data_IF_668280784292
#
_entry.id   IF_668280784292
#
_cell.length_a   1.000
_cell.length_b   1.000
_cell.length_c   1.000
_cell.angle_alpha   90.00
_cell.angle_beta   90.00
_cell.angle_gamma   90.00
#
_symmetry.space_group_name_H-M   'P 1'
#
loop_
_entity.id
_entity.type
_entity.pdbx_description
1 polymer ?
#
# COMPACT_ATOMS: atom_id res chain seq x y z
N UNK A 1 -48.89 48.42 45.57
CA UNK A 1 -47.05 48.31 45.13
C UNK A 1 -46.89 46.81 45.20
N UNK A 2 -47.01 46.19 45.94
CA UNK A 2 -46.95 44.41 46.00
C UNK A 2 -46.77 44.04 44.68
N UNK A 3 -48.09 44.46 44.17
CA UNK A 3 -49.13 44.15 42.98
C UNK A 3 -48.23 43.85 41.70
N UNK A 4 -47.29 44.90 41.63
CA UNK A 4 -46.28 45.26 40.63
C UNK A 4 -45.16 44.69 40.75
N UNK A 5 -44.66 44.28 41.53
CA UNK A 5 -43.66 43.32 42.09
C UNK A 5 -43.40 41.87 41.51
N UNK A 6 -44.71 41.53 42.33
CA UNK A 6 -45.13 40.19 41.90
C UNK A 6 -45.25 39.86 40.21
N UNK A 7 -45.83 40.24 39.47
CA UNK A 7 -45.79 40.77 37.95
C UNK A 7 -44.54 41.16 37.67
N UNK A 8 -43.76 41.83 37.92
CA UNK A 8 -42.65 41.71 37.42
C UNK A 8 -41.53 40.49 37.99
N UNK A 9 -41.34 40.05 38.63
CA UNK A 9 -40.77 38.87 39.39
C UNK A 9 -41.25 37.35 38.65
N UNK A 10 -42.50 37.44 37.80
CA UNK A 10 -43.16 36.50 36.88
C UNK A 10 -42.33 36.31 35.91
N UNK A 11 -42.81 38.07 35.31
CA UNK A 11 -42.10 37.96 33.68
C UNK A 11 -40.94 37.84 33.91
N UNK A 12 -39.96 37.83 34.59
CA UNK A 12 -38.40 38.13 35.11
C UNK A 12 -38.19 36.32 35.02
N UNK A 13 -39.06 35.74 35.62
CA UNK A 13 -38.70 34.04 35.75
C UNK A 13 -38.96 33.43 34.40
N UNK A 14 -40.70 33.95 34.32
CA UNK A 14 -40.47 33.39 32.57
C UNK A 14 -39.64 34.19 31.73
N UNK A 15 -38.83 34.97 31.92
CA UNK A 15 -37.76 35.10 30.61
C UNK A 15 -36.68 34.33 30.63
N UNK A 16 -36.36 34.35 32.25
CA UNK A 16 -35.28 33.20 32.37
C UNK A 16 -34.90 31.92 32.15
N UNK A 17 -36.41 31.46 32.44
CA UNK A 17 -37.08 30.24 31.71
C UNK A 17 -36.71 29.82 30.55
N UNK A 18 -37.26 30.37 29.78
CA UNK A 18 -37.64 30.53 27.97
C UNK A 18 -35.54 30.70 27.57
N UNK A 19 -35.01 32.09 28.71
CA UNK A 19 -33.85 31.93 27.61
C UNK A 19 -32.77 31.06 28.27
N UNK A 20 -32.99 30.13 29.68
CA UNK A 20 -32.44 29.04 29.77
C UNK A 20 -32.87 27.87 28.72
N UNK A 21 -34.20 27.40 28.60
CA UNK A 21 -34.58 26.37 27.27
C UNK A 21 -33.81 27.00 26.41
N UNK A 22 -33.87 28.11 25.40
CA UNK A 22 -33.52 28.39 24.41
C UNK A 22 -31.78 28.50 24.32
N UNK A 23 -31.21 28.80 25.44
CA UNK A 23 -29.87 28.12 26.01
C UNK A 23 -29.08 26.47 25.46
N UNK A 24 -30.35 26.08 26.59
CA UNK A 24 -30.09 24.65 26.40
C UNK A 24 -30.08 24.22 25.21
N UNK A 25 -30.97 24.32 24.33
CA UNK A 25 -31.43 23.64 22.74
C UNK A 25 -30.61 24.28 22.44
N UNK A 26 -29.69 25.58 22.49
CA UNK A 26 -28.90 25.95 21.60
C UNK A 26 -27.11 25.01 22.03
N UNK A 27 -26.68 25.19 22.64
CA UNK A 27 -25.64 23.74 23.94
C UNK A 27 -26.51 22.29 23.34
N UNK A 28 -27.66 22.34 23.12
CA UNK A 28 -27.60 20.50 22.58
C UNK A 28 -27.07 20.76 21.24
N UNK A 29 -27.40 21.75 20.22
CA UNK A 29 -27.59 21.30 18.99
C UNK A 29 -25.91 21.62 18.26
N UNK A 30 -25.38 22.63 19.08
CA UNK A 30 -24.06 22.68 18.87
C UNK A 30 -22.86 21.06 19.74
N UNK A 31 -22.90 20.60 20.46
CA UNK A 31 -22.64 19.83 21.15
C UNK A 31 -22.89 18.78 19.69
N UNK A 32 -24.31 18.49 19.26
CA UNK A 32 -24.69 17.50 17.97
C UNK A 32 -23.51 17.64 16.96
N UNK A 33 -23.36 19.15 16.38
CA UNK A 33 -22.33 19.47 15.09
C UNK A 33 -21.16 19.50 15.72
N UNK A 34 -20.93 19.46 16.59
CA UNK A 34 -19.26 18.97 16.86
C UNK A 34 -19.25 17.46 17.17
N UNK A 35 -19.80 16.74 17.88
CA UNK A 35 -20.25 15.78 17.86
C UNK A 35 -19.76 15.14 16.19
N UNK A 36 -20.66 15.24 15.59
CA UNK A 36 -21.12 14.64 13.71
C UNK A 36 -19.16 15.32 13.20
N UNK A 37 -18.95 16.54 13.17
CA UNK A 37 -17.77 16.61 13.06
C UNK A 37 -16.57 15.80 13.73
N UNK A 38 -16.29 15.60 14.66
CA UNK A 38 -15.34 14.81 15.23
C UNK A 38 -15.55 13.50 14.66
N UNK A 39 -16.84 12.78 14.84
CA UNK A 39 -16.37 11.86 14.11
C UNK A 39 -16.23 11.48 12.37
N UNK A 40 -16.87 12.40 11.79
CA UNK A 40 -16.00 12.91 10.06
C UNK A 40 -14.62 12.87 10.67
N UNK A 41 -14.13 13.60 11.28
CA UNK A 41 -12.43 14.23 11.04
C UNK A 41 -11.66 12.71 12.03
N UNK A 42 -12.51 11.63 12.69
CA UNK A 42 -12.01 10.13 13.48
C UNK A 42 -11.94 9.69 11.72
N UNK A 43 -13.41 9.40 11.16
CA UNK A 43 -12.97 8.85 9.69
C UNK A 43 -12.26 8.88 8.44
N UNK A 44 -11.62 10.24 8.28
CA UNK A 44 -11.01 10.82 7.77
C UNK A 44 -9.68 10.26 8.52
N UNK A 45 -9.44 10.29 9.38
CA UNK A 45 -7.91 10.35 10.28
C UNK A 45 -7.60 8.94 9.69
N UNK A 46 -8.40 8.17 10.23
CA UNK A 46 -8.29 6.35 10.20
C UNK A 46 -8.10 5.96 8.38
N UNK A 47 -9.03 6.73 7.87
CA UNK A 47 -8.99 6.34 6.33
C UNK A 47 -7.30 6.83 5.74
N UNK A 48 -6.61 8.11 6.27
CA UNK A 48 -5.59 8.83 6.04
C UNK A 48 -4.39 7.50 6.86
N UNK A 49 -4.76 6.89 8.00
CA UNK A 49 -3.84 6.14 8.29
C UNK A 49 -3.52 4.86 7.95
N UNK A 50 -4.92 3.85 7.13
CA UNK A 50 -4.98 3.25 6.23
C UNK A 50 -4.13 3.34 5.00
N UNK A 51 -4.31 4.40 4.40
CA UNK A 51 -3.56 4.91 3.40
C UNK A 51 -2.22 5.17 3.36
N UNK A 52 -1.90 5.43 4.29
CA UNK A 52 -0.33 5.24 4.87
C UNK A 52 0.14 4.43 5.27
N UNK A 53 -0.58 3.26 5.71
CA UNK A 53 0.05 1.85 6.12
C UNK A 53 0.15 1.00 4.60
N UNK A 54 -0.62 1.41 3.56
CA UNK A 54 -0.64 0.93 2.34
C UNK A 54 0.61 1.60 1.53
N UNK A 55 0.79 3.24 1.35
CA UNK A 55 2.03 3.09 0.73
C UNK A 55 3.15 2.85 1.29
N UNK A 56 3.59 2.76 2.41
CA UNK A 56 4.30 1.72 3.27
C UNK A 56 4.85 0.81 3.21
N UNK A 57 4.16 -0.02 3.06
CA UNK A 57 3.88 -1.65 2.59
C UNK A 57 4.62 -1.48 0.83
N UNK A 58 3.59 -0.81 -0.32
CA UNK A 58 4.25 -0.39 -1.55
C UNK A 58 5.68 -0.12 -1.52
N UNK A 59 6.35 0.90 -0.66
CA UNK A 59 7.70 1.39 -0.81
C UNK A 59 8.33 -0.34 0.21
N UNK A 60 8.32 -0.58 0.62
CA UNK A 60 9.06 -2.15 1.59
C UNK A 60 9.01 -2.82 0.27
N UNK A 61 7.91 -3.56 -0.50
CA UNK A 61 8.07 -4.29 -1.79
C UNK A 61 9.07 -3.66 -2.70
N UNK A 62 8.87 -2.84 -3.22
CA UNK A 62 9.50 -1.60 -4.05
C UNK A 62 10.87 -2.10 -3.72
N UNK A 63 11.39 -1.57 -2.38
CA UNK A 63 12.95 -1.67 -2.34
C UNK A 63 13.20 -2.91 -2.58
N UNK A 64 12.45 -4.29 -2.11
CA UNK A 64 13.23 -5.31 -2.17
C UNK A 64 13.30 -6.35 -3.78
N UNK A 65 12.42 -5.36 -4.13
CA UNK A 65 12.44 -5.22 -5.73
C UNK A 65 13.14 -5.05 -6.08
N UNK A 66 14.10 -3.88 -5.83
CA UNK A 66 15.00 -3.51 -6.43
C UNK A 66 16.23 -4.80 -6.14
N UNK A 67 16.52 -5.37 -5.45
CA UNK A 67 17.54 -6.31 -5.87
C UNK A 67 17.56 -6.92 -6.88
N UNK A 68 16.11 -6.64 -7.85
CA UNK A 68 16.00 -7.91 -9.23
C UNK A 68 16.52 -6.46 -10.79
N UNK A 69 16.85 -5.29 -10.31
CA UNK A 69 17.29 -4.70 -10.78
C UNK A 69 18.25 -4.58 -12.33
N UNK A 70 18.01 -3.71 -13.31
CA UNK A 70 19.44 -4.01 -14.20
C UNK A 70 20.76 -3.42 -13.66
N UNK A 71 20.44 -2.10 -13.34
CA UNK A 71 21.69 -1.35 -12.39
C UNK A 71 22.42 -2.46 -11.70
N UNK A 72 23.70 -2.93 -12.42
CA UNK A 72 24.58 -3.69 -11.34
C UNK A 72 25.19 -3.21 -10.03
N UNK A 73 25.46 -4.17 -9.35
CA UNK A 73 26.10 -3.81 -7.72
C UNK A 73 26.09 -4.66 -7.27
N UNK A 74 26.53 -5.16 -5.95
CA UNK A 74 26.69 -6.01 -4.60
C UNK A 74 25.27 -6.11 -4.56
N UNK A 75 25.10 -7.63 -4.15
CA UNK A 75 23.44 -8.11 -3.83
C UNK A 75 22.68 -8.10 -4.74
N UNK A 76 22.61 -8.12 -6.09
CA UNK A 76 21.39 -8.27 -7.48
C UNK A 76 21.68 -9.60 -7.46
N UNK A 77 20.51 -10.07 -8.06
CA UNK A 77 20.01 -11.25 -8.30
C UNK A 77 20.68 -11.99 -9.59
N UNK A 78 20.75 -10.89 -10.66
CA UNK A 78 21.56 -10.91 -11.79
C UNK A 78 22.62 -9.97 -11.68
N UNK A 79 23.69 -10.71 -12.06
CA UNK A 79 25.24 -10.45 -11.66
C UNK A 79 26.16 -10.84 -13.31
N UNK A 80 27.09 -9.93 -13.72
CA UNK A 80 27.79 -10.05 -14.84
C UNK A 80 29.14 -9.94 -14.57
N UNK A 81 30.12 -10.97 -15.10
CA UNK A 81 31.27 -11.51 -14.99
C UNK A 81 31.40 -11.60 -16.48
N UNK A 82 32.28 -10.70 -16.89
CA UNK A 82 32.85 -10.30 -18.05
C UNK A 82 31.78 -10.89 -19.24
N UNK A 83 31.65 -11.30 -20.30
CA UNK A 83 30.21 -11.10 -21.27
C UNK A 83 29.33 -12.14 -20.95
N UNK A 84 29.51 -12.91 -19.71
CA UNK A 84 28.27 -13.67 -18.87
C UNK A 84 27.34 -12.77 -18.18
N UNK A 85 26.36 -13.37 -18.10
CA UNK A 85 25.12 -13.16 -17.29
C UNK A 85 24.70 -14.20 -16.30
N UNK A 86 24.89 -13.82 -15.27
CA UNK A 86 24.30 -15.05 -14.18
C UNK A 86 23.52 -14.30 -13.08
N UNK A 87 22.52 -15.51 -12.43
CA UNK A 87 21.88 -15.46 -11.51
C UNK A 87 22.57 -15.90 -10.23
N UNK A 88 22.18 -15.15 -9.57
CA UNK A 88 23.30 -15.58 -8.12
C UNK A 88 22.58 -16.19 -7.01
N UNK A 89 22.33 -17.45 -7.29
CA UNK A 89 21.61 -18.17 -6.27
C UNK A 89 21.17 -17.92 -4.40
N UNK A 90 22.81 -17.52 -4.32
CA UNK A 90 22.58 -16.81 -2.84
C UNK A 90 21.71 -15.43 -2.76
N UNK A 91 21.70 -14.51 -3.47
CA UNK A 91 20.67 -13.46 -3.99
C UNK A 91 19.58 -13.76 -4.12
N UNK A 92 19.38 -14.54 -4.49
CA UNK A 92 17.98 -14.67 -5.10
C UNK A 92 17.16 -15.42 -4.09
N UNK A 93 18.03 -16.52 -3.21
CA UNK A 93 17.30 -17.17 -1.92
C UNK A 93 17.17 -16.22 -0.99
N UNK A 94 17.93 -15.00 -0.99
CA UNK A 94 17.73 -13.89 0.06
C UNK A 94 16.26 -13.10 -0.40
N UNK A 95 16.72 -12.80 -1.55
CA UNK A 95 15.19 -12.17 -1.68
C UNK A 95 14.43 -12.80 -2.11
N UNK A 96 14.23 -13.90 -1.45
CA UNK A 96 12.67 -15.37 -1.47
C UNK A 96 12.31 -15.01 -0.20
N UNK A 97 13.17 -14.94 0.83
CA UNK A 97 13.33 -15.09 2.21
C UNK A 97 12.32 -13.94 2.69
N UNK A 98 13.20 -12.21 2.45
CA UNK A 98 12.94 -11.15 2.41
C UNK A 98 11.07 -10.42 1.76
N UNK A 99 11.31 -11.51 0.63
CA UNK A 99 9.29 -11.13 -0.15
C UNK A 99 8.70 -12.34 1.19
N UNK A 100 8.70 -12.91 1.43
CA UNK A 100 8.22 -14.02 2.24
C UNK A 100 8.11 -13.66 3.90
N UNK A 101 9.02 -12.98 4.20
CA UNK A 101 8.91 -12.26 5.92
C UNK A 101 8.03 -10.79 5.62
N UNK A 102 8.13 -9.98 4.58
CA UNK A 102 7.63 -9.46 4.28
C UNK A 102 6.20 -9.34 3.91
N UNK A 103 5.87 -10.65 2.88
CA UNK A 103 4.00 -10.97 3.08
C UNK A 103 3.61 -11.55 4.18
N UNK A 104 4.45 -12.27 4.71
CA UNK A 104 4.08 -12.33 6.57
C UNK A 104 4.17 -11.22 7.84
N UNK A 105 4.27 -10.50 7.85
CA UNK A 105 4.46 -8.73 8.53
C UNK A 105 2.82 -8.27 7.77
N UNK A 106 2.78 -7.46 8.68
CA UNK A 106 1.91 -6.34 8.55
C UNK A 106 2.12 -5.84 7.54
N UNK A 107 2.90 -5.59 6.31
CA UNK A 107 2.75 -5.20 5.17
C UNK A 107 1.83 -5.73 4.71
N UNK A 108 1.73 -7.33 4.04
CA UNK A 108 1.16 -8.20 3.34
C UNK A 108 -0.24 -8.28 3.31
N UNK A 109 -0.31 -7.40 4.28
CA UNK A 109 -2.42 -7.20 4.89
C UNK A 109 -2.74 -6.15 3.65
N UNK A 110 -1.78 -5.11 3.68
CA UNK A 110 -2.18 -3.97 2.74
C UNK A 110 -2.15 -3.80 1.43
N UNK A 111 -1.59 -4.92 0.65
CA UNK A 111 -1.39 -5.42 -0.46
C UNK A 111 -2.60 -5.93 -1.41
N UNK A 112 -3.31 -6.00 -2.39
CA UNK A 112 -4.40 -6.20 -3.22
C UNK A 112 -4.09 -7.58 -3.46
N UNK A 113 -5.28 -8.75 -3.76
CA UNK A 113 -4.85 -9.75 -3.92
C UNK A 113 -4.33 -9.95 -5.17
N UNK A 114 -4.26 -9.07 -6.23
CA UNK A 114 -3.75 -9.02 -7.36
C UNK A 114 -2.28 -8.96 -7.61
N UNK A 115 -1.82 -7.78 -6.60
CA UNK A 115 -0.31 -7.50 -6.72
C UNK A 115 0.16 -8.74 -5.70
N UNK A 116 -0.21 -9.64 -4.45
CA UNK A 116 -0.19 -10.47 -3.86
C UNK A 116 0.63 -11.89 -5.20
N UNK A 117 -0.69 -12.21 -5.93
CA UNK A 117 -0.96 -13.61 -6.58
C UNK A 117 0.65 -12.98 -7.60
N UNK A 118 0.78 -11.56 -7.92
CA UNK A 118 1.63 -11.44 -9.40
C UNK A 118 3.43 -11.62 -8.37
N UNK A 119 3.66 -11.47 -7.53
CA UNK A 119 4.47 -11.59 -6.71
C UNK A 119 4.88 -12.94 -6.01
N UNK A 120 3.95 -13.76 -5.62
CA UNK A 120 3.97 -15.10 -5.62
C UNK A 120 4.72 -15.76 -6.59
N UNK A 121 3.77 -15.73 -7.77
CA UNK A 121 4.19 -16.01 -9.32
C UNK A 121 5.91 -15.54 -9.63
N UNK A 122 6.27 -14.33 -9.34
CA UNK A 122 7.43 -14.09 -9.54
C UNK A 122 8.69 -14.90 -8.97
N UNK A 123 7.71 -15.46 -7.05
CA UNK A 123 8.95 -15.62 -6.70
C UNK A 123 8.71 -17.73 -7.07
N UNK A 124 7.73 -18.09 -7.34
CA UNK A 124 7.41 -19.22 -7.78
C UNK A 124 8.03 -19.68 -9.17
N UNK A 125 8.49 -18.48 -10.16
CA UNK A 125 9.45 -18.65 -11.20
C UNK A 125 10.90 -18.47 -10.94
N UNK A 126 11.17 -17.81 -9.64
CA UNK A 126 12.68 -17.80 -9.32
C UNK A 126 12.98 -19.16 -8.91
N UNK A 127 12.09 -19.89 -7.77
CA UNK A 127 12.30 -20.61 -6.86
C UNK A 127 12.43 -21.74 -8.05
N UNK A 128 11.33 -22.14 -8.97
CA UNK A 128 11.95 -23.00 -9.93
C UNK A 128 13.04 -23.04 -10.60
N UNK A 129 13.75 -21.54 -11.05
CA UNK A 129 15.09 -21.79 -11.60
C UNK A 129 16.17 -21.96 -10.33
N UNK A 130 16.17 -21.84 -9.08
CA UNK A 130 16.89 -22.45 -8.25
C UNK A 130 16.76 -24.08 -7.92
N UNK A 131 15.98 -24.36 -7.87
CA UNK A 131 15.72 -26.07 -7.36
C UNK A 131 15.95 -26.78 -8.25
N UNK A 132 15.94 -26.13 -10.02
CA UNK A 132 16.73 -27.16 -11.14
C UNK A 132 17.84 -27.11 -11.20
N UNK A 133 19.13 -26.00 -10.28
CA UNK A 133 20.08 -25.86 -10.30
C UNK A 133 20.73 -25.89 -8.90
N UNK A 134 20.41 -26.96 -8.08
CA UNK A 134 20.76 -27.09 -6.66
C UNK A 134 22.46 -27.42 -6.74
N UNK A 135 23.16 -28.25 -7.67
CA UNK A 135 24.26 -28.79 -7.75
C UNK A 135 25.11 -27.02 -8.15
N UNK A 136 25.08 -26.54 -9.01
CA UNK A 136 25.38 -25.54 -9.51
C UNK A 136 26.11 -24.83 -8.47
N UNK A 137 27.02 -24.35 -8.52
CA UNK A 137 28.35 -23.45 -8.04
C UNK A 137 27.77 -22.18 -7.13
N UNK A 138 26.69 -21.63 -7.07
CA UNK A 138 25.50 -20.59 -6.66
C UNK A 138 25.64 -19.43 -7.74
N UNK A 139 25.95 -19.90 -9.13
CA UNK A 139 25.78 -18.81 -10.02
C UNK A 139 24.85 -20.04 -11.28
N UNK A 140 24.13 -19.60 -11.91
CA UNK A 140 23.08 -20.15 -12.82
C UNK A 140 23.23 -19.17 -14.18
N UNK A 141 23.96 -19.67 -15.15
CA UNK A 141 23.98 -19.31 -16.51
C UNK A 141 22.71 -18.53 -17.55
N UNK A 142 22.56 -17.40 -17.54
CA UNK A 142 21.42 -16.93 -18.16
C UNK A 142 21.75 -16.67 -19.50
N UNK A 143 21.36 -17.40 -20.49
CA UNK A 143 21.05 -16.98 -21.99
C UNK A 143 20.00 -15.88 -22.35
N UNK A 144 20.61 -15.41 -23.37
CA UNK A 144 19.84 -14.19 -23.71
C UNK A 144 18.13 -14.44 -23.51
N UNK A 145 17.62 -15.83 -23.90
CA UNK A 145 16.60 -15.96 -23.92
C UNK A 145 16.17 -15.79 -22.24
N UNK A 146 16.49 -16.74 -21.03
CA UNK A 146 16.13 -16.39 -19.94
C UNK A 146 16.29 -15.26 -19.69
N UNK A 147 17.30 -14.45 -20.17
CA UNK A 147 17.26 -13.02 -19.54
C UNK A 147 16.10 -11.78 -20.01
N UNK A 148 15.62 -12.34 -21.00
CA UNK A 148 14.63 -11.45 -21.59
C UNK A 148 13.19 -11.89 -20.99
N UNK A 149 13.30 -13.40 -20.92
CA UNK A 149 12.02 -14.19 -19.42
C UNK A 149 11.98 -13.33 -18.52
N UNK A 150 13.09 -13.26 -18.05
CA UNK A 150 13.12 -13.00 -16.30
C UNK A 150 13.02 -11.39 -16.38
N UNK A 151 13.34 -10.68 -17.49
CA UNK A 151 12.50 -8.97 -17.46
C UNK A 151 11.41 -8.64 -18.09
N UNK A 152 11.15 -9.49 -18.95
CA UNK A 152 9.67 -9.33 -19.02
C UNK A 152 8.69 -9.69 -17.62
N UNK A 153 8.94 -10.90 -17.65
CA UNK A 153 8.13 -10.59 -16.11
C UNK A 153 8.44 -9.92 -14.72
N UNK A 154 9.64 -9.83 -14.82
CA UNK A 154 9.74 -8.27 -13.45
C UNK A 154 9.26 -6.70 -14.21
N UNK A 155 9.62 -7.01 -15.63
CA UNK A 155 8.79 -5.41 -16.00
C UNK A 155 7.26 -5.41 -15.85
N UNK A 156 6.39 -6.47 -15.83
CA UNK A 156 5.24 -6.79 -15.56
C UNK A 156 4.70 -6.65 -14.16
N UNK A 157 5.65 -6.72 -13.33
CA UNK A 157 5.53 -7.08 -12.00
C UNK A 157 5.34 -5.95 -11.36
N UNK A 158 6.81 -4.85 -12.08
CA UNK A 158 6.63 -3.49 -12.01
C UNK A 158 5.58 -2.93 -12.10
N UNK A 159 4.50 -2.88 -13.60
CA UNK A 159 4.02 -2.60 -13.73
C UNK A 159 3.25 -2.55 -12.76
N UNK A 160 2.72 -3.68 -12.55
CA UNK A 160 1.35 -4.34 -11.29
C UNK A 160 1.75 -3.19 -10.03
N UNK A 161 3.03 -3.63 -9.31
CA UNK A 161 3.59 -2.82 -8.13
C UNK A 161 2.79 -1.10 -8.34
N UNK A 162 3.27 -0.52 -9.77
CA UNK A 162 3.21 0.60 -9.51
C UNK A 162 1.85 1.05 -10.12
N UNK A 163 0.61 0.49 -10.52
CA UNK A 163 -0.52 0.32 -10.83
C UNK A 163 -1.81 0.65 -8.85
N UNK A 164 -0.52 0.01 -8.41
CA UNK A 164 -1.12 -0.25 -6.69
C UNK A 164 -0.80 0.88 -5.88
N UNK A 165 0.33 1.75 -6.23
CA UNK A 165 0.78 2.73 -5.72
C UNK A 165 -0.20 4.27 -6.58
N UNK A 166 -1.23 3.61 -7.44
CA UNK A 166 -1.86 5.33 -7.41
C UNK A 166 -0.86 6.25 -8.69
N UNK A 167 0.23 5.94 -8.86
CA UNK A 167 1.33 6.76 -9.64
C UNK A 167 0.50 7.49 -10.93
N UNK A 168 0.38 8.41 -10.94
CA UNK A 168 -0.45 9.40 -12.18
C UNK A 168 0.15 9.01 -13.70
N UNK A 169 0.59 7.71 -14.27
CA UNK A 169 0.57 6.71 -15.81
C UNK A 169 -0.39 5.86 -15.50
N UNK A 170 -1.50 5.93 -15.21
CA UNK A 170 -2.39 5.02 -14.99
C UNK A 170 -2.84 4.19 -16.39
N UNK A 171 -2.67 4.96 -17.08
CA UNK A 171 -3.63 4.67 -18.61
C UNK A 171 -2.22 4.15 -19.16
N UNK A 172 -1.59 4.77 -19.39
CA UNK A 172 -0.32 4.34 -20.01
C UNK A 172 0.52 2.72 -19.41
N UNK A 173 0.35 2.57 -18.00
CA UNK A 173 0.53 1.24 -17.21
C UNK A 173 -0.60 0.60 -17.44
N UNK A 174 -1.95 0.76 -18.02
CA UNK A 174 -3.29 -0.13 -17.67
C UNK A 174 -3.06 -0.58 -19.19
N UNK A 175 -2.52 0.31 -20.21
CA UNK A 175 -2.31 -0.10 -21.63
C UNK A 175 -1.02 -1.06 -22.02
N UNK A 176 -0.27 -1.00 -20.91
CA UNK A 176 1.04 -1.89 -21.33
C UNK A 176 0.62 -3.56 -20.10
N UNK A 177 -0.50 -3.19 -19.38
CA UNK A 177 -0.62 -4.56 -18.99
C UNK A 177 -1.66 -5.33 -19.70
N UNK A 178 -2.15 -5.04 -20.54
CA UNK A 178 -3.22 -5.25 -21.14
C UNK A 178 -2.63 -6.21 -22.45
N UNK A 179 -1.43 -5.80 -22.69
CA UNK A 179 -0.48 -6.16 -23.80
C UNK A 179 0.03 -7.57 -22.81
N UNK A 180 -0.05 -8.06 -21.92
CA UNK A 180 0.67 -8.78 -20.88
C UNK A 180 -0.59 -9.64 -20.80
N UNK A 181 -1.58 -9.34 -20.77
CA UNK A 181 -2.84 -10.50 -20.10
C UNK A 181 -4.01 -10.81 -21.75
N UNK A 182 -3.48 -9.58 -22.64
CA UNK A 182 -4.20 -10.34 -23.91
C UNK A 182 -4.10 -12.04 -23.99
N UNK A 183 -4.96 -12.81 -24.12
CA UNK A 183 -4.35 -14.32 -25.15
C UNK A 183 -3.79 -14.50 -26.48
N UNK A 184 -2.21 -14.63 -26.47
CA UNK A 184 -2.05 -15.07 -28.13
C UNK A 184 -2.95 -15.84 -28.44
#
# INVERSE_FOLDING_TARGET
MMEKEITSALITALAAFLGTGIASYVAFLSVKKQTKQAMKTLSASHRAEIIRRQLNALETIWSIFDATSRSGGNGRIIQKDGDKIFLSISNTRQFIDLLEKTFNSKSGLYLSERCRRNLFDFRSYLTTIINKNVENNGLVDFNEKKLKDFYDKRRYLRLIIRKEVGSLDLKLTSEEISRYEEPA
#
